data_IF_241294053087
#
_entry.id   IF_241294053087
#
_cell.length_a   1.000
_cell.length_b   1.000
_cell.length_c   1.000
_cell.angle_alpha   90.00
_cell.angle_beta   90.00
_cell.angle_gamma   90.00
#
_symmetry.space_group_name_H-M   'P 1'
#
loop_
_entity.id
_entity.type
_entity.pdbx_description
1 polymer ?
#
# COMPACT_ATOMS: atom_id res chain seq x y z
N UNK A 1 14.40 36.50 -2.27
CA UNK A 1 13.13 35.73 -2.23
C UNK A 1 11.83 35.80 -1.58
N UNK A 2 11.15 36.83 -1.45
CA UNK A 2 9.36 37.01 -1.22
C UNK A 2 8.32 36.33 -2.18
N UNK A 3 8.48 34.84 -2.14
CA UNK A 3 7.44 34.13 -2.52
C UNK A 3 7.50 33.23 -1.61
N UNK A 4 6.30 32.08 -2.13
CA UNK A 4 5.41 31.03 -1.35
C UNK A 4 6.29 30.10 -1.31
N UNK A 5 7.19 29.52 0.34
CA UNK A 5 7.59 28.74 0.86
C UNK A 5 6.87 27.24 0.72
N UNK A 6 7.46 25.91 0.22
CA UNK A 6 6.77 24.71 0.94
C UNK A 6 6.65 24.87 2.56
N UNK A 7 6.28 23.81 3.25
CA UNK A 7 6.34 23.42 4.85
C UNK A 7 7.55 23.15 4.93
N UNK A 8 8.20 23.11 6.06
CA UNK A 8 9.78 22.66 6.10
C UNK A 8 9.91 21.55 6.21
N UNK A 9 8.99 20.53 6.81
CA UNK A 9 9.10 19.21 6.59
C UNK A 9 9.06 18.72 5.05
N UNK A 10 8.32 19.35 4.04
CA UNK A 10 8.10 18.93 2.81
C UNK A 10 9.76 18.85 2.47
N UNK A 11 10.10 20.22 2.72
CA UNK A 11 12.24 20.68 1.85
C UNK A 11 12.87 18.86 2.77
N UNK A 12 12.50 18.23 4.08
CA UNK A 12 12.92 17.32 4.72
C UNK A 12 12.81 16.12 3.58
N UNK A 13 11.78 15.96 2.74
CA UNK A 13 11.67 14.61 2.19
C UNK A 13 12.81 14.27 0.87
N UNK A 14 13.31 13.37 1.20
CA UNK A 14 14.49 12.52 -0.07
C UNK A 14 12.95 12.06 -1.12
N UNK A 15 13.36 12.32 -2.28
CA UNK A 15 12.32 12.02 -3.26
C UNK A 15 12.82 10.45 -3.68
N UNK A 16 11.56 10.18 -3.94
CA UNK A 16 11.80 8.20 -4.00
C UNK A 16 12.27 8.50 -5.43
N UNK A 17 13.72 7.21 -5.35
CA UNK A 17 14.46 7.13 -6.82
C UNK A 17 14.28 5.65 -7.09
N UNK A 18 13.61 5.91 -8.36
CA UNK A 18 13.16 4.94 -9.27
C UNK A 18 14.23 3.34 -9.77
N UNK A 19 14.30 2.28 -9.91
CA UNK A 19 14.55 1.16 -10.22
C UNK A 19 15.69 2.21 -11.53
N UNK A 20 16.83 2.13 -12.18
CA UNK A 20 16.74 2.51 -13.42
C UNK A 20 16.27 1.21 -14.76
N UNK A 21 15.73 1.76 -15.43
CA UNK A 21 15.38 1.42 -17.25
C UNK A 21 16.29 0.54 -18.24
N UNK A 22 17.66 1.25 -18.18
CA UNK A 22 18.32 1.58 -19.60
C UNK A 22 20.03 1.26 -18.89
N UNK A 23 20.78 0.40 -19.43
CA UNK A 23 22.12 0.32 -18.91
C UNK A 23 22.58 1.80 -19.95
N UNK A 24 23.56 2.11 -19.69
CA UNK A 24 24.94 3.34 -20.28
C UNK A 24 25.19 2.77 -21.63
N UNK A 25 25.28 1.71 -21.75
CA UNK A 25 25.53 1.03 -23.35
C UNK A 25 24.82 0.70 -24.36
N UNK A 26 23.26 1.06 -23.87
CA UNK A 26 22.03 0.97 -25.03
C UNK A 26 22.49 -0.26 -25.41
N UNK A 27 22.94 -1.24 -24.57
CA UNK A 27 22.22 -2.21 -24.67
C UNK A 27 20.96 -2.66 -23.83
N UNK A 28 19.48 -3.60 -24.59
CA UNK A 28 18.59 -4.16 -23.54
C UNK A 28 19.01 -4.65 -21.79
N UNK A 29 18.23 -3.84 -21.06
CA UNK A 29 18.59 -4.52 -19.60
C UNK A 29 17.39 -5.32 -19.50
N UNK A 30 17.46 -5.99 -18.81
CA UNK A 30 15.96 -6.69 -17.99
C UNK A 30 15.85 -6.25 -16.77
N UNK A 31 14.77 -4.95 -16.76
CA UNK A 31 14.27 -4.29 -15.88
C UNK A 31 13.81 -5.28 -14.61
N UNK A 32 14.43 -5.56 -13.35
CA UNK A 32 14.05 -6.16 -12.28
C UNK A 32 14.01 -4.93 -11.14
N UNK A 33 14.14 -4.02 -11.21
CA UNK A 33 13.82 -2.97 -10.28
C UNK A 33 12.79 -2.33 -9.44
N UNK A 34 11.43 -3.11 -10.46
CA UNK A 34 10.16 -2.56 -10.18
C UNK A 34 9.05 -3.24 -9.83
N UNK A 35 9.64 -4.91 -9.83
CA UNK A 35 8.99 -5.46 -9.03
C UNK A 35 7.26 -5.73 -10.31
N UNK A 36 7.58 -5.59 -11.38
CA UNK A 36 7.09 -5.44 -12.81
C UNK A 36 6.37 -7.03 -13.24
N UNK A 37 5.36 -7.85 -13.50
CA UNK A 37 4.82 -8.88 -14.10
C UNK A 37 5.43 -9.01 -14.89
N UNK A 38 7.10 -10.19 -15.13
CA UNK A 38 7.60 -10.45 -16.07
C UNK A 38 6.48 -11.12 -17.42
N UNK A 39 5.46 -11.61 -16.90
CA UNK A 39 4.33 -12.52 -18.07
C UNK A 39 3.37 -11.61 -18.72
N UNK A 40 3.73 -10.35 -18.24
CA UNK A 40 2.52 -9.05 -18.75
C UNK A 40 1.25 -9.13 -18.50
N UNK A 41 0.67 -8.58 -19.30
CA UNK A 41 -0.72 -8.18 -18.79
C UNK A 41 -2.07 -9.29 -19.55
N UNK A 42 -2.38 -9.97 -18.73
CA UNK A 42 -3.86 -10.46 -19.64
C UNK A 42 -4.45 -10.46 -21.08
N UNK A 43 -4.83 -11.17 -21.75
CA UNK A 43 -5.55 -10.91 -23.04
C UNK A 43 -6.79 -9.87 -22.60
N UNK A 44 -7.83 -10.80 -21.99
CA UNK A 44 -8.81 -9.91 -21.71
C UNK A 44 -8.72 -8.91 -21.02
N UNK A 45 -7.84 -8.18 -19.79
CA UNK A 45 -7.62 -7.02 -19.78
C UNK A 45 -7.29 -5.76 -20.68
N UNK A 46 -6.09 -6.46 -21.54
CA UNK A 46 -6.01 -5.55 -22.92
C UNK A 46 -7.21 -5.21 -23.88
N UNK A 47 -7.97 -6.19 -23.93
CA UNK A 47 -9.33 -6.31 -24.63
C UNK A 47 -10.19 -5.31 -24.09
N UNK A 48 -10.18 -5.04 -23.24
CA UNK A 48 -11.18 -5.00 -22.20
C UNK A 48 -10.55 -2.64 -21.76
N UNK A 49 -9.06 -2.89 -21.79
CA UNK A 49 -8.93 -1.58 -21.66
C UNK A 49 -8.96 -0.50 -23.23
N UNK A 50 -8.52 -1.56 -24.28
CA UNK A 50 -8.88 -1.23 -25.89
C UNK A 50 -10.39 -0.83 -26.41
N UNK A 51 -11.16 -1.34 -25.64
CA UNK A 51 -12.44 -1.30 -25.96
C UNK A 51 -12.97 0.32 -25.30
N UNK A 52 -12.29 0.31 -24.12
CA UNK A 52 -12.32 2.40 -23.63
C UNK A 52 -11.80 3.09 -24.50
N UNK A 53 -11.08 2.89 -25.26
CA UNK A 53 -10.79 4.15 -26.00
C UNK A 53 -11.79 5.11 -27.12
N UNK A 54 -12.54 4.05 -27.38
CA UNK A 54 -13.77 5.20 -27.95
C UNK A 54 -14.58 6.14 -26.91
N UNK A 55 -14.20 6.20 -25.73
CA UNK A 55 -14.99 7.38 -25.05
C UNK A 55 -14.39 7.78 -24.28
N UNK A 56 -12.73 8.09 -24.62
CA UNK A 56 -11.89 8.90 -24.17
C UNK A 56 -12.31 10.27 -23.60
N UNK A 57 -13.14 10.77 -24.42
CA UNK A 57 -13.91 12.44 -23.95
C UNK A 57 -14.96 12.29 -22.98
N UNK A 58 -15.29 11.18 -21.97
CA UNK A 58 -16.20 11.08 -20.82
C UNK A 58 -15.36 10.63 -19.71
N UNK A 59 -15.68 11.67 -19.09
CA UNK A 59 -15.49 11.36 -17.33
C UNK A 59 -15.79 9.75 -17.12
N UNK A 60 -14.70 9.09 -16.14
CA UNK A 60 -15.04 7.70 -15.47
C UNK A 60 -16.48 7.72 -14.97
N UNK A 61 -17.10 6.86 -14.38
CA UNK A 61 -18.14 7.23 -13.15
C UNK A 61 -17.00 7.44 -11.82
N UNK A 62 -17.43 8.19 -11.04
CA UNK A 62 -16.50 9.04 -9.90
C UNK A 62 -16.79 7.62 -9.09
N UNK A 63 -17.49 6.78 -8.80
CA UNK A 63 -17.98 6.33 -7.92
C UNK A 63 -16.95 4.75 -7.93
N UNK A 64 -16.47 4.32 -9.11
CA UNK A 64 -15.64 3.41 -10.10
C UNK A 64 -16.69 1.96 -9.32
N UNK A 65 -17.97 2.20 -9.52
CA UNK A 65 -19.12 1.19 -8.93
C UNK A 65 -19.10 -0.80 -9.58
N UNK A 66 -18.95 -0.61 -11.06
CA UNK A 66 -18.67 -1.77 -11.53
C UNK A 66 -17.43 -2.27 -10.87
N UNK A 67 -15.86 -1.37 -10.58
CA UNK A 67 -14.77 -2.44 -10.04
C UNK A 67 -15.06 -2.57 -8.42
N UNK A 68 -15.66 -1.81 -7.91
CA UNK A 68 -15.86 -2.09 -6.29
C UNK A 68 -16.87 -2.96 -6.39
N UNK A 69 -17.63 -3.29 -7.40
CA UNK A 69 -18.63 -4.74 -7.37
C UNK A 69 -18.23 -6.14 -7.67
N UNK A 70 -17.36 -5.57 -9.15
CA UNK A 70 -16.62 -7.04 -9.39
C UNK A 70 -15.30 -7.48 -7.94
N UNK A 71 -14.87 -6.55 -7.48
CA UNK A 71 -13.83 -6.50 -5.64
C UNK A 71 -14.93 -7.58 -5.15
N UNK A 72 -15.64 -6.87 -4.92
CA UNK A 72 -16.57 -7.48 -3.69
C UNK A 72 -17.30 -8.67 -3.92
N UNK A 73 -17.57 -9.17 -5.10
CA UNK A 73 -18.10 -9.88 -5.48
C UNK A 73 -16.60 -11.38 -5.73
N UNK A 74 -16.00 -10.96 -6.23
CA UNK A 74 -14.76 -11.98 -5.84
C UNK A 74 -13.87 -12.06 -4.69
N UNK A 75 -14.03 -11.64 -3.78
CA UNK A 75 -13.69 -11.75 -2.24
C UNK A 75 -14.43 -11.55 -1.21
N UNK A 76 -15.78 -11.65 -1.56
CA UNK A 76 -16.99 -11.47 -0.69
C UNK A 76 -17.00 -10.49 0.22
N UNK A 77 -16.88 -9.23 0.16
CA UNK A 77 -16.86 -8.14 0.26
C UNK A 77 -18.08 -7.38 0.39
N UNK A 78 -18.55 -6.68 1.39
CA UNK A 78 -19.07 -4.82 0.95
C UNK A 78 -18.59 -4.15 -0.03
N UNK A 79 -19.48 -3.65 -1.03
CA UNK A 79 -18.92 -3.13 -1.69
C UNK A 79 -18.79 -1.32 -1.48
N UNK A 80 -19.69 -1.07 -0.21
CA UNK A 80 -19.53 0.33 0.24
C UNK A 80 -18.12 0.16 0.96
N UNK A 81 -17.59 -0.69 1.39
CA UNK A 81 -16.20 -0.64 2.38
C UNK A 81 -15.34 -0.62 1.10
N UNK A 82 -15.45 -0.14 -0.15
CA UNK A 82 -14.29 -0.17 -1.23
C UNK A 82 -13.95 1.21 -1.53
N UNK A 83 -12.93 1.65 -1.53
CA UNK A 83 -12.26 2.70 -2.35
C UNK A 83 -11.17 2.47 -3.29
N UNK A 84 -10.79 3.15 -4.19
CA UNK A 84 -9.67 3.05 -4.94
C UNK A 84 -8.85 4.06 -5.54
N UNK A 85 -7.71 3.98 -6.24
CA UNK A 85 -6.86 5.35 -6.10
C UNK A 85 -5.71 4.92 -6.89
N UNK A 86 -5.18 5.62 -7.39
CA UNK A 86 -3.88 5.70 -9.15
C UNK A 86 -2.51 4.47 -8.14
N UNK A 87 -2.97 3.52 -7.83
CA UNK A 87 -2.29 2.29 -6.80
C UNK A 87 -2.64 2.03 -5.76
N UNK A 88 -1.95 1.28 -4.51
CA UNK A 88 -2.05 0.98 -3.54
C UNK A 88 -1.42 2.47 -2.91
N UNK A 89 -0.16 2.87 -3.62
CA UNK A 89 0.45 4.04 -2.88
C UNK A 89 -0.48 5.18 -2.58
N UNK A 90 -1.37 5.79 -3.95
CA UNK A 90 -2.15 6.68 -3.51
C UNK A 90 -2.74 6.73 -1.94
N UNK A 91 -3.32 5.19 -2.10
CA UNK A 91 -4.23 5.01 -1.18
C UNK A 91 -3.36 5.33 0.91
N UNK A 92 -2.03 4.75 0.37
CA UNK A 92 -1.42 5.36 1.25
C UNK A 92 -0.85 6.72 2.10
N UNK A 93 -0.96 7.20 1.33
CA UNK A 93 -0.38 8.77 0.71
C UNK A 93 -1.73 9.67 1.86
N UNK A 94 -3.04 8.98 1.34
CA UNK A 94 -4.37 9.09 1.90
C UNK A 94 -4.61 8.56 3.12
N UNK A 95 -4.56 7.86 3.28
CA UNK A 95 -4.35 7.12 4.80
C UNK A 95 -3.79 8.08 5.76
N UNK A 96 -2.24 8.21 5.38
CA UNK A 96 -1.37 8.94 6.05
C UNK A 96 -2.07 10.48 6.32
N UNK A 97 -2.67 11.52 5.48
CA UNK A 97 -3.33 12.39 5.14
C UNK A 97 -4.72 12.24 5.97
N UNK A 98 -5.77 11.64 6.37
CA UNK A 98 -6.95 11.53 6.77
C UNK A 98 -6.83 10.96 8.05
N UNK A 99 -5.75 10.22 8.67
CA UNK A 99 -5.80 9.94 10.15
C UNK A 99 -4.54 10.51 10.79
N UNK A 100 -3.05 11.16 10.07
CA UNK A 100 -2.31 11.95 11.18
C UNK A 100 -1.97 12.98 10.49
N UNK A 101 -0.65 13.81 11.60
CA UNK A 101 -0.22 14.97 11.09
C UNK A 101 0.29 15.72 12.11
N UNK A 102 0.92 16.68 12.13
CA UNK A 102 2.18 17.42 13.37
C UNK A 102 1.72 17.22 14.21
N UNK A 103 2.90 16.33 15.12
CA UNK A 103 2.46 15.87 16.79
C UNK A 103 2.53 14.32 16.66
N UNK A 104 1.86 13.81 15.27
CA UNK A 104 1.51 12.35 15.41
C UNK A 104 2.56 11.61 15.39
N UNK A 105 2.64 10.36 15.77
CA UNK A 105 3.50 9.11 15.20
C UNK A 105 2.66 8.16 14.48
N UNK A 106 3.59 7.33 13.34
CA UNK A 106 3.32 6.88 12.38
C UNK A 106 4.38 5.37 12.47
N UNK A 107 4.00 4.28 12.67
CA UNK A 107 5.20 3.10 12.51
C UNK A 107 4.77 2.48 11.37
N UNK A 108 6.45 2.11 11.43
CA UNK A 108 6.82 1.06 10.13
C UNK A 108 7.53 0.52 10.35
N UNK A 109 8.16 -0.75 10.05
CA UNK A 109 9.50 -1.65 9.87
C UNK A 109 10.57 -1.19 9.49
N UNK A 110 12.10 -1.33 9.56
CA UNK A 110 13.01 -0.52 8.91
C UNK A 110 13.22 -0.87 7.81
N UNK A 111 12.90 -2.30 7.31
CA UNK A 111 13.06 -2.80 5.76
C UNK A 111 11.66 -2.33 5.33
N UNK A 112 10.77 -1.73 5.94
CA UNK A 112 9.68 -1.57 5.13
C UNK A 112 9.49 -1.03 3.53
N UNK A 113 8.48 -0.68 2.81
CA UNK A 113 8.61 0.02 1.88
C UNK A 113 8.68 1.51 1.88
N UNK A 114 9.52 2.10 0.60
CA UNK A 114 10.05 3.48 1.15
C UNK A 114 8.95 4.65 0.78
N UNK A 115 7.68 4.30 0.46
CA UNK A 115 6.65 5.18 0.58
C UNK A 115 6.08 5.59 1.88
N UNK A 116 6.53 4.36 3.03
CA UNK A 116 5.94 5.20 3.72
C UNK A 116 6.32 5.90 4.71
N UNK A 117 7.34 6.21 4.70
CA UNK A 117 8.43 7.25 5.43
C UNK A 117 7.99 8.62 4.28
N UNK A 118 8.12 8.59 3.20
CA UNK A 118 7.40 9.79 2.33
C UNK A 118 6.02 10.34 2.35
N UNK A 119 5.02 9.12 2.76
CA UNK A 119 3.80 9.54 3.26
C UNK A 119 3.35 10.17 4.43
N UNK A 120 4.35 9.73 5.37
CA UNK A 120 4.21 10.16 6.53
C UNK A 120 4.73 11.84 7.18
N UNK A 121 6.25 11.81 6.49
CA UNK A 121 6.52 13.53 6.16
C UNK A 121 5.72 14.30 5.48
N UNK A 122 5.22 13.65 4.18
CA UNK A 122 4.18 14.43 3.58
C UNK A 122 3.38 15.55 4.57
N UNK A 123 2.73 14.94 5.16
CA UNK A 123 1.88 14.99 5.70
C UNK A 123 2.46 15.88 7.33
N UNK A 124 3.63 15.88 7.40
CA UNK A 124 4.42 16.30 8.88
C UNK A 124 4.35 16.13 9.73
N UNK A 125 3.76 14.11 10.06
CA UNK A 125 3.86 12.96 10.82
C UNK A 125 5.00 12.83 11.14
N UNK A 126 5.70 12.14 12.05
CA UNK A 126 6.64 11.39 12.99
C UNK A 126 6.92 10.15 12.60
N UNK A 127 7.78 9.88 11.64
CA UNK A 127 8.26 8.01 11.38
C UNK A 127 8.84 7.45 12.73
N UNK A 128 7.99 6.20 12.79
CA UNK A 128 8.87 5.79 13.61
C UNK A 128 9.35 4.76 13.43
N UNK A 129 10.02 3.99 13.10
CA UNK A 129 11.24 3.17 12.55
C UNK A 129 10.91 1.73 13.66
N UNK A 130 11.01 0.73 13.71
CA UNK A 130 11.05 -0.40 14.50
C UNK A 130 11.90 -1.32 14.00
N UNK A 131 12.93 -1.80 14.53
CA UNK A 131 13.83 -2.73 13.85
C UNK A 131 12.86 -4.21 13.63
N UNK A 132 13.69 -4.71 12.72
CA UNK A 132 13.23 -6.08 12.26
C UNK A 132 13.67 -6.77 12.79
N UNK A 133 13.25 -8.30 12.89
CA UNK A 133 13.48 -9.44 13.36
C UNK A 133 13.80 -10.20 12.13
N UNK A 134 15.02 -11.03 11.61
CA UNK A 134 15.06 -11.50 10.31
C UNK A 134 14.96 -11.06 9.29
N UNK A 135 14.97 -10.05 9.02
CA UNK A 135 14.36 -9.04 7.89
C UNK A 135 12.79 -9.15 7.79
N UNK A 136 11.93 -9.83 8.82
CA UNK A 136 10.58 -9.71 9.05
C UNK A 136 10.19 -8.72 10.03
N UNK A 137 8.60 -8.72 10.15
CA UNK A 137 8.15 -8.08 11.00
C UNK A 137 8.25 -8.46 12.31
N UNK A 138 8.98 -7.80 13.53
CA UNK A 138 8.98 -7.95 14.32
C UNK A 138 7.69 -7.48 15.53
N UNK A 139 6.66 -8.37 15.47
CA UNK A 139 5.35 -7.42 16.18
C UNK A 139 5.60 -7.09 17.77
N UNK A 140 6.32 -7.73 18.65
CA UNK A 140 6.86 -6.84 19.75
C UNK A 140 7.65 -5.52 19.40
N UNK A 141 8.05 -5.45 18.67
CA UNK A 141 9.16 -4.65 18.38
C UNK A 141 7.89 -2.77 18.27
N UNK A 142 6.98 -3.75 17.14
CA UNK A 142 5.94 -2.84 16.32
C UNK A 142 5.54 -2.22 18.25
N UNK A 143 4.84 -3.12 18.83
CA UNK A 143 3.69 -2.64 20.33
C UNK A 143 4.44 -2.27 21.86
N UNK A 144 5.85 -2.43 21.45
CA UNK A 144 6.81 -1.67 22.32
C UNK A 144 7.17 -0.75 21.71
N UNK A 145 7.06 0.19 20.83
CA UNK A 145 6.70 1.44 19.55
C UNK A 145 5.49 2.27 20.15
N UNK A 146 4.44 1.67 20.29
CA UNK A 146 3.45 2.48 20.42
C UNK A 146 3.37 3.29 21.59
N UNK A 147 2.96 4.67 21.26
CA UNK A 147 2.21 5.38 22.17
C UNK A 147 1.20 6.10 22.32
N UNK A 148 0.98 7.08 22.96
CA UNK A 148 -0.85 7.84 22.85
C UNK A 148 -0.92 8.99 21.91
N UNK A 149 0.66 9.20 21.04
CA UNK A 149 1.11 9.79 19.69
C UNK A 149 0.46 8.89 18.60
N UNK A 150 0.85 7.29 18.47
CA UNK A 150 0.69 6.70 17.62
C UNK A 150 -0.53 6.69 16.67
N UNK A 151 -0.79 6.90 15.79
CA UNK A 151 -1.93 6.97 14.42
C UNK A 151 -2.02 6.04 13.72
N UNK A 152 -1.13 5.70 13.13
CA UNK A 152 -1.23 4.46 12.11
C UNK A 152 0.28 3.46 12.59
N UNK A 153 0.02 2.09 12.15
CA UNK A 153 1.10 1.38 11.91
C UNK A 153 0.62 0.96 10.60
N UNK A 154 2.11 1.00 9.89
CA UNK A 154 2.52 0.17 8.51
C UNK A 154 2.96 -0.77 8.05
N UNK A 155 2.15 -1.88 8.02
CA UNK A 155 3.04 -3.45 7.44
C UNK A 155 2.43 -3.90 6.04
N UNK A 156 3.92 -3.97 5.42
CA UNK A 156 3.63 -4.70 4.19
C UNK A 156 3.75 -6.42 4.74
N UNK A 157 2.55 -7.36 4.10
CA UNK A 157 2.47 -8.34 3.87
C UNK A 157 2.18 -9.23 2.43
N UNK A 158 2.75 -10.01 2.28
CA UNK A 158 4.63 -9.93 1.97
C UNK A 158 4.92 -8.59 1.99
N UNK A 159 6.65 -8.73 2.82
CA UNK A 159 7.32 -7.56 3.08
C UNK A 159 7.61 -7.05 1.63
N UNK A 160 7.80 -5.86 1.54
CA UNK A 160 9.25 -5.71 0.32
C UNK A 160 9.58 -4.54 0.80
N UNK A 161 11.05 -4.56 0.57
CA UNK A 161 11.78 -5.69 -0.38
C UNK A 161 12.04 -7.10 0.42
N UNK A 162 11.94 -7.61 1.50
CA UNK A 162 12.79 -8.92 1.78
C UNK A 162 11.88 -9.92 1.91
N UNK A 163 10.44 -9.85 1.13
CA UNK A 163 9.79 -10.80 0.63
C UNK A 163 9.54 -11.98 1.68
N UNK A 164 9.76 -11.36 3.09
CA UNK A 164 9.13 -12.41 4.18
C UNK A 164 7.69 -12.09 4.69
N UNK A 165 7.16 -13.52 5.33
CA UNK A 165 5.72 -13.52 5.09
C UNK A 165 5.35 -13.22 7.02
N UNK A 166 4.36 -12.40 7.56
CA UNK A 166 3.72 -12.27 8.97
C UNK A 166 2.73 -13.53 8.83
N UNK A 167 2.92 -14.85 9.84
CA UNK A 167 1.51 -15.44 9.67
C UNK A 167 0.43 -14.59 10.55
N UNK A 168 -1.26 -15.52 10.40
CA UNK A 168 -2.07 -14.80 10.69
C UNK A 168 -2.26 -14.89 12.21
N UNK A 169 -1.20 -15.48 12.97
CA UNK A 169 -2.08 -15.49 14.54
C UNK A 169 -0.90 -14.28 14.84
N UNK A 170 -0.02 -14.02 14.22
CA UNK A 170 0.89 -13.02 14.53
C UNK A 170 -0.02 -10.95 13.99
N UNK A 171 -0.14 -11.00 13.07
CA UNK A 171 -1.31 -10.72 12.67
C UNK A 171 -2.40 -9.84 13.12
N UNK A 172 -3.21 -10.99 13.88
CA UNK A 172 -4.26 -11.03 14.65
C UNK A 172 -3.53 -10.73 16.28
N UNK A 173 -2.33 -10.91 16.97
CA UNK A 173 -2.05 -10.40 18.28
C UNK A 173 -1.13 -9.15 17.50
N UNK A 174 -0.52 -8.60 16.48
CA UNK A 174 -0.41 -7.41 16.45
C UNK A 174 -1.50 -6.55 16.73
N UNK A 175 -2.85 -6.76 15.78
CA UNK A 175 -4.04 -6.14 15.99
C UNK A 175 -4.74 -6.15 17.30
N UNK A 176 -4.30 -7.12 17.94
CA UNK A 176 -5.20 -7.00 19.22
C UNK A 176 -4.47 -6.64 20.51
N UNK A 177 -3.28 -6.11 20.30
CA UNK A 177 -2.08 -5.31 20.66
C UNK A 177 -2.27 -3.71 20.50
N UNK A 178 -2.45 -3.43 19.50
CA UNK A 178 -3.21 -1.98 19.12
C UNK A 178 -4.11 -1.10 19.54
N UNK A 179 -4.27 -0.13 20.57
CA UNK A 179 -4.83 0.74 21.01
C UNK A 179 -6.60 0.68 19.87
N UNK A 180 -7.67 0.63 20.14
CA UNK A 180 -8.51 1.32 18.85
C UNK A 180 -8.29 2.46 18.28
N UNK A 181 -7.68 3.39 19.01
CA UNK A 181 -7.46 4.63 17.50
C UNK A 181 -6.49 4.58 16.97
N UNK A 182 -5.64 3.74 16.82
CA UNK A 182 -4.43 2.97 16.04
C UNK A 182 -5.37 2.53 15.07
N UNK A 183 -4.97 3.54 13.68
CA UNK A 183 -5.45 2.40 12.18
C UNK A 183 -4.13 1.68 11.95
N UNK A 184 -4.56 0.25 11.77
CA UNK A 184 -3.10 -1.00 11.34
C UNK A 184 -3.60 -0.86 9.95
N UNK A 185 -2.69 -0.68 8.97
CA UNK A 185 -2.25 -0.72 7.39
C UNK A 185 -2.14 -2.17 7.01
N UNK A 186 -2.53 -2.64 6.99
CA UNK A 186 -1.93 -4.12 5.80
C UNK A 186 -1.75 -3.62 4.40
N UNK A 187 -0.62 -3.95 3.87
CA UNK A 187 -0.65 -3.28 2.64
C UNK A 187 0.02 -4.88 1.69
N UNK A 188 -0.99 -5.34 1.56
CA UNK A 188 -1.13 -6.68 0.09
C UNK A 188 -0.70 -6.69 -0.66
N UNK A 189 -0.09 -5.86 -1.58
CA UNK A 189 0.36 -5.24 -2.75
C UNK A 189 1.01 -6.91 -3.88
N UNK A 190 1.27 -7.80 -2.86
CA UNK A 190 2.09 -9.09 -2.90
C UNK A 190 1.48 -10.12 -2.71
N UNK A 191 -0.51 -10.24 -2.10
CA UNK A 191 -0.84 -11.28 -1.77
C UNK A 191 -0.84 -12.14 -2.67
N UNK A 192 -1.26 -12.16 -3.89
CA UNK A 192 -1.77 -13.05 -5.15
C UNK A 192 -0.27 -13.99 -5.26
N UNK A 193 1.00 -13.75 -4.64
CA UNK A 193 1.81 -14.27 -4.98
C UNK A 193 2.59 -15.78 -3.61
N UNK A 194 1.35 -15.36 -2.64
CA UNK A 194 1.31 -16.36 -1.44
C UNK A 194 1.09 -17.92 -2.10
N UNK A 195 1.05 -18.76 -1.61
CA UNK A 195 0.53 -19.77 -1.67
C UNK A 195 -0.89 -19.98 -1.41
N UNK A 196 -1.45 -20.88 -1.43
CA UNK A 196 -3.09 -21.07 -1.50
C UNK A 196 -3.63 -21.67 0.57
N UNK A 197 -2.91 -21.92 1.15
CA UNK A 197 -2.79 -21.90 2.59
C UNK A 197 -2.50 -20.71 3.05
N UNK A 198 -1.41 -19.96 2.91
CA UNK A 198 -1.01 -18.55 3.50
C UNK A 198 -1.68 -17.65 3.02
N UNK A 199 -2.93 -17.18 4.29
CA UNK A 199 -3.64 -15.60 4.53
C UNK A 199 -3.14 -15.69 5.36
N UNK A 200 -2.99 -14.11 5.66
CA UNK A 200 -1.96 -13.24 6.68
C UNK A 200 -3.64 -13.04 7.30
N UNK A 201 -4.73 -13.30 6.84
CA UNK A 201 -5.97 -12.66 7.68
C UNK A 201 -6.89 -11.69 7.35
N UNK A 202 -5.75 -10.21 6.69
CA UNK A 202 -6.02 -9.13 7.19
C UNK A 202 -7.49 -8.88 6.42
N UNK A 203 -8.15 -9.34 5.02
CA UNK A 203 -9.46 -9.14 4.95
C UNK A 203 -10.32 -9.71 5.77
N UNK A 204 -10.40 -10.66 6.39
CA UNK A 204 -11.28 -11.03 7.36
C UNK A 204 -11.04 -10.13 8.52
N UNK A 205 -9.80 -9.60 9.08
CA UNK A 205 -9.76 -8.27 10.06
C UNK A 205 -10.66 -7.21 9.83
N UNK A 206 -10.04 -6.93 8.64
CA UNK A 206 -10.59 -5.52 7.80
C UNK A 206 -12.53 -5.19 7.62
N UNK A 207 -13.12 -6.89 7.66
CA UNK A 207 -14.29 -7.10 8.17
C UNK A 207 -15.60 -7.21 9.16
N UNK A 208 -14.47 -7.27 10.18
CA UNK A 208 -14.29 -7.44 11.93
C UNK A 208 -14.09 -6.04 12.62
N UNK A 209 -13.17 -5.58 12.26
CA UNK A 209 -12.80 -4.17 12.83
C UNK A 209 -12.42 -2.72 12.19
N UNK A 210 -12.77 -2.05 12.61
CA UNK A 210 -13.17 -0.78 12.17
C UNK A 210 -11.95 0.50 11.62
N UNK A 211 -10.84 -0.56 12.69
CA UNK A 211 -9.29 0.26 12.24
C UNK A 211 -8.25 -0.19 11.88
N UNK A 212 -8.83 -1.53 11.01
CA UNK A 212 -7.92 -2.21 10.15
C UNK A 212 -8.10 -1.96 8.76
N UNK A 213 -7.25 -1.36 7.83
CA UNK A 213 -7.12 -0.98 6.41
C UNK A 213 -6.66 -2.14 5.47
N UNK A 214 -7.20 -2.18 4.47
CA UNK A 214 -6.22 -3.77 3.53
C UNK A 214 -6.19 -3.34 2.30
N UNK A 215 -4.60 -2.49 1.95
CA UNK A 215 -4.49 -2.49 0.56
C UNK A 215 -4.36 -3.42 -0.33
N UNK A 216 -4.75 -3.32 -1.60
CA UNK A 216 -4.09 -3.98 -2.61
C UNK A 216 -4.01 -3.28 -4.07
N UNK A 217 -3.40 -3.98 -5.04
CA UNK A 217 -2.75 -3.26 -6.68
C UNK A 217 -3.16 -4.19 -7.20
N UNK A 218 -3.47 -3.71 -8.08
CA UNK A 218 -3.43 -4.16 -10.02
C UNK A 218 -2.00 -4.37 -10.50
N UNK A 219 -1.27 -3.60 -10.03
CA UNK A 219 0.15 -3.07 -10.60
C UNK A 219 1.43 -4.74 -11.30
N UNK A 220 1.12 -5.35 -9.47
CA UNK A 220 1.97 -6.45 -9.40
C UNK A 220 1.60 -7.85 -10.89
N UNK A 221 1.22 -9.01 -9.79
CA UNK A 221 0.26 -9.94 -10.37
C UNK A 221 -0.60 -9.81 -11.91
N UNK A 222 -1.36 -8.56 -11.58
CA UNK A 222 -2.25 -8.50 -12.56
C UNK A 222 -1.81 -7.68 -13.42
N UNK A 223 -0.56 -7.64 -14.10
CA UNK A 223 0.37 -7.03 -15.23
C UNK A 223 -0.08 -5.57 -15.39
N UNK A 224 -1.06 -4.51 -14.41
CA UNK A 224 -1.23 -3.63 -14.61
C UNK A 224 -0.88 -2.70 -14.28
N UNK A 225 0.65 -2.59 -13.98
CA UNK A 225 1.10 -1.38 -12.95
C UNK A 225 0.73 0.30 -14.01
N UNK A 226 0.58 0.19 -15.52
CA UNK A 226 0.90 1.35 -16.05
C UNK A 226 -0.36 2.34 -16.06
N UNK A 227 -1.95 1.24 -15.31
CA UNK A 227 -3.33 2.14 -15.19
C UNK A 227 -3.09 2.63 -14.00
N UNK A 228 -2.20 2.25 -13.46
CA UNK A 228 -2.68 2.76 -12.31
C UNK A 228 -3.17 2.46 -11.03
N UNK A 229 -3.80 1.42 -11.09
CA UNK A 229 -5.21 1.16 -10.23
C UNK A 229 -4.78 0.45 -8.80
N UNK A 230 -5.00 0.98 -7.97
CA UNK A 230 -5.22 0.15 -6.29
C UNK A 230 -6.45 0.22 -5.95
N UNK A 231 -6.32 -0.45 -4.83
CA UNK A 231 -8.07 -0.79 -4.34
C UNK A 231 -7.37 -0.59 -2.98
N UNK A 232 -8.44 -0.45 -1.78
CA UNK A 232 -8.25 -0.14 -0.30
C UNK A 232 -9.56 -1.14 0.15
N UNK A 233 -9.58 -1.55 1.29
CA UNK A 233 -10.95 -2.21 2.01
C UNK A 233 -10.50 -1.48 3.34
N UNK A 234 -11.80 -0.68 3.90
CA UNK A 234 -12.01 0.12 5.16
C UNK A 234 -12.96 -0.82 5.54
#
# INVERSE_FOLDING_TARGET
MTGPSPKDWINAIHPYVPGKSTTGSGARAAKLSSNENPLGTSEKARAAFAAQAAGLERYPDGGATALREAIANRHGLDPARIIYGTGSDEVLHQAAGAFSGPGDEVIYVRYGFAVYDIAIRRVGATPVIVPDKDYATDVDAVLAAVTDRTRIVFIANPNNPTSTFTPRDEIARLHAGLPEHVLLVLDQAYAEYLEADEDDGGLALAMSAPNVLVTRTFSKIFGLAAERIGIVKK
#
